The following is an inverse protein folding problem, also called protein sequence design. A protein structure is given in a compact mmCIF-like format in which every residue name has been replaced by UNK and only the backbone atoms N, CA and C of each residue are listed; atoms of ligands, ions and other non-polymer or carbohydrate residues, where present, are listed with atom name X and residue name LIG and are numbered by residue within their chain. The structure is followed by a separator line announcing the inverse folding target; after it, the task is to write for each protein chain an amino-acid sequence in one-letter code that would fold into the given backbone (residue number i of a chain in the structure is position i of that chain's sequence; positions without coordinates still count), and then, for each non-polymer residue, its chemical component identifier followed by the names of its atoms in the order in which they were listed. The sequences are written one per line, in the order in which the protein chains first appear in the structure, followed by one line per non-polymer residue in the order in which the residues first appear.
data_IF_320151791934
#
_entry.id   IF_320151791934
#
_cell.length_a   1.000
_cell.length_b   1.000
_cell.length_c   1.000
_cell.angle_alpha   90.00
_cell.angle_beta   90.00
_cell.angle_gamma   90.00
#
_symmetry.space_group_name_H-M   'P 1'
#
loop_
_entity.id
_entity.type
_entity.pdbx_description
1 polymer ?
#
# COMPACT_ATOMS: atom_id res chain seq x y z
N UNK A 1 -13.67 6.36 15.32
CA UNK A 1 -13.18 6.24 13.78
C UNK A 1 -11.96 6.18 13.85
N UNK A 2 -10.75 7.30 14.86
CA UNK A 2 -9.64 7.88 14.78
C UNK A 2 -8.68 6.29 14.64
N UNK A 3 -9.07 5.37 15.69
CA UNK A 3 -8.20 4.18 16.46
C UNK A 3 -8.53 3.55 15.02
N UNK A 4 -9.31 3.13 13.70
CA UNK A 4 -9.66 2.79 12.70
C UNK A 4 -8.71 3.12 11.53
N UNK A 5 -9.30 4.58 11.22
CA UNK A 5 -8.65 5.00 10.53
C UNK A 5 -7.26 4.98 10.48
N UNK A 6 -6.25 5.70 11.67
CA UNK A 6 -4.89 5.92 11.64
C UNK A 6 -3.98 4.64 11.10
N UNK A 7 -4.37 3.15 11.42
CA UNK A 7 -3.59 2.17 11.10
C UNK A 7 -3.71 2.37 9.52
N UNK A 8 -4.50 2.78 8.46
CA UNK A 8 -5.47 2.45 7.36
C UNK A 8 -4.24 3.75 6.59
N UNK A 9 -4.66 5.00 6.93
CA UNK A 9 -3.55 5.62 6.68
C UNK A 9 -1.74 5.68 6.61
N UNK A 10 -1.61 5.01 7.99
CA UNK A 10 -0.09 4.42 8.11
C UNK A 10 -0.33 3.06 7.30
N UNK A 11 -0.56 2.28 6.34
CA UNK A 11 -0.83 1.08 6.09
C UNK A 11 -0.42 1.55 4.54
N UNK A 12 -1.48 3.09 3.99
CA UNK A 12 -1.20 3.56 2.73
C UNK A 12 -0.10 4.23 2.58
N UNK A 13 0.42 5.40 3.69
CA UNK A 13 1.58 5.79 3.75
C UNK A 13 2.78 4.58 3.58
N UNK A 14 2.96 3.90 4.42
CA UNK A 14 3.95 2.72 3.83
C UNK A 14 4.13 2.22 2.44
N UNK A 15 2.84 1.72 1.98
CA UNK A 15 2.85 1.29 1.04
C UNK A 15 3.71 2.11 -0.29
N UNK A 16 2.84 3.51 0.11
CA UNK A 16 3.20 5.11 -0.86
C UNK A 16 5.01 4.43 -1.33
N UNK A 17 5.30 4.58 0.20
CA UNK A 17 7.21 4.87 -0.12
C UNK A 17 7.96 3.51 0.01
N UNK A 18 6.83 2.25 0.17
CA UNK A 18 7.99 1.09 -0.61
C UNK A 18 7.97 1.09 -1.93
N UNK A 19 6.72 1.64 -2.51
CA UNK A 19 6.86 1.50 -4.08
C UNK A 19 7.34 2.62 -4.44
N UNK A 20 7.58 3.72 -3.73
CA UNK A 20 8.39 4.77 -4.64
C UNK A 20 10.21 4.40 -4.36
N UNK A 21 10.78 3.79 -3.32
CA UNK A 21 11.95 3.32 -2.71
C UNK A 21 12.53 2.39 -3.74
N UNK A 22 11.32 1.48 -4.19
CA UNK A 22 11.46 0.04 -5.39
C UNK A 22 11.28 0.64 -6.22
N UNK A 23 10.60 1.85 -7.20
CA UNK A 23 10.74 2.85 -7.79
C UNK A 23 12.41 3.45 -8.51
N UNK A 24 12.74 4.02 -7.41
CA UNK A 24 13.52 4.36 -7.56
C UNK A 24 14.88 3.33 -7.44
N UNK A 25 15.11 2.47 -6.52
CA UNK A 25 16.29 1.33 -6.78
C UNK A 25 15.91 0.75 -7.98
N UNK A 26 15.39 0.09 -8.65
CA UNK A 26 15.33 -0.42 -10.02
C UNK A 26 15.67 0.81 -10.83
N UNK A 27 14.93 2.36 -11.14
CA UNK A 27 15.60 2.83 -12.27
C UNK A 27 17.05 2.71 -11.87
N UNK A 28 17.42 3.29 -10.90
CA UNK A 28 18.89 3.82 -10.91
C UNK A 28 20.07 2.21 -10.85
N UNK A 29 19.44 1.61 -10.33
CA UNK A 29 20.18 0.32 -10.09
C UNK A 29 20.21 -0.94 -10.96
N UNK A 30 18.78 -0.98 -11.11
CA UNK A 30 19.08 -2.18 -12.14
C UNK A 30 18.42 -2.42 -13.68
N UNK A 31 18.22 -0.71 -13.81
CA UNK A 31 17.68 -0.41 -15.72
C UNK A 31 17.95 0.71 -15.57
N UNK A 32 19.32 1.51 -15.85
CA UNK A 32 19.51 2.68 -15.59
C UNK A 32 19.47 3.29 -17.40
N UNK A 33 18.84 2.22 -18.45
CA UNK A 33 19.15 2.75 -19.75
C UNK A 33 17.01 3.23 -19.75
N UNK A 34 16.96 4.07 -20.30
CA UNK A 34 15.25 4.57 -20.54
C UNK A 34 14.62 3.28 -21.29
N UNK A 35 15.18 2.88 -21.92
CA UNK A 35 14.25 1.53 -22.73
C UNK A 35 14.33 0.23 -22.37
N UNK A 36 14.71 0.16 -21.10
CA UNK A 36 15.17 -1.13 -20.32
C UNK A 36 13.83 -1.95 -19.73
N UNK A 37 12.67 -0.79 -19.57
CA UNK A 37 11.65 -1.72 -18.64
C UNK A 37 10.22 -0.41 -18.39
N UNK A 38 9.23 -0.41 -19.14
CA UNK A 38 7.72 0.20 -18.40
C UNK A 38 7.42 0.19 -16.78
N UNK A 39 8.62 0.90 -16.34
CA UNK A 39 7.96 0.97 -14.85
C UNK A 39 7.26 1.65 -14.48
N UNK A 40 6.83 2.71 -15.28
CA UNK A 40 5.55 3.38 -15.00
C UNK A 40 4.25 2.59 -15.42
N UNK A 41 4.23 1.57 -16.01
CA UNK A 41 2.90 0.70 -16.46
C UNK A 41 2.43 -0.20 -15.33
N UNK A 42 3.97 -0.40 -14.82
CA UNK A 42 4.06 -1.34 -13.65
C UNK A 42 3.36 -0.58 -12.22
N UNK A 43 3.99 0.38 -12.15
CA UNK A 43 3.88 1.23 -11.05
C UNK A 43 2.10 1.54 -10.81
N UNK A 44 1.46 1.71 -12.28
CA UNK A 44 0.02 1.76 -12.16
C UNK A 44 -0.86 0.17 -11.80
N UNK A 45 -0.14 -0.67 -11.95
CA UNK A 45 -0.84 -1.62 -11.13
C UNK A 45 -0.91 -1.92 -9.61
N UNK A 46 0.54 -1.55 -9.62
CA UNK A 46 0.24 -1.29 -7.85
C UNK A 46 -0.33 -0.45 -7.53
N UNK A 47 -0.99 0.97 -7.96
CA UNK A 47 -2.06 1.66 -7.17
C UNK A 47 -3.38 0.84 -6.98
N UNK A 48 -3.41 -0.39 -8.41
CA UNK A 48 -5.31 -0.93 -8.42
C UNK A 48 -5.00 -1.84 -7.72
N UNK A 49 -3.85 -2.66 -7.08
CA UNK A 49 -3.69 -3.55 -6.23
C UNK A 49 -3.70 -2.63 -4.63
N UNK A 50 -3.23 -1.53 -4.70
CA UNK A 50 -3.38 -0.71 -3.60
C UNK A 50 -5.27 -1.02 -3.18
N UNK A 51 -5.55 -0.54 -4.27
CA UNK A 51 -6.93 -0.79 -4.23
C UNK A 51 -7.91 -1.35 -3.95
N UNK A 52 -7.65 -2.20 -3.84
CA UNK A 52 -8.38 -3.80 -3.29
C UNK A 52 -7.43 -3.92 -1.62
N UNK A 53 -6.22 -4.09 -1.66
CA UNK A 53 -5.65 -4.12 -0.56
C UNK A 53 -6.08 -3.51 0.78
N UNK A 54 -5.96 -2.21 0.49
CA UNK A 54 -6.99 -1.06 1.31
C UNK A 54 -8.55 -1.33 2.25
N UNK A 55 -8.94 -1.37 1.46
CA UNK A 55 -10.09 -2.00 1.83
C UNK A 55 -10.76 -3.17 2.82
N UNK A 56 -9.94 -4.33 1.82
CA UNK A 56 -9.90 -5.64 2.95
C UNK A 56 -8.64 -5.13 4.59
N UNK A 57 -7.87 -4.29 4.20
CA UNK A 57 -7.57 -3.99 5.20
C UNK A 57 -8.02 -3.55 6.34
N UNK A 58 -9.06 -2.71 6.03
CA UNK A 58 -9.88 -1.97 7.03
C UNK A 58 -10.78 -3.11 7.13
N UNK A 59 -11.72 -3.98 6.34
CA UNK A 59 -13.00 -4.95 7.11
C UNK A 59 -12.01 -5.85 8.17
N UNK A 60 -11.23 -6.11 7.87
CA UNK A 60 -10.44 -6.86 8.70
C UNK A 60 -10.62 -6.61 10.30
N UNK A 61 -9.73 -4.76 10.35
CA UNK A 61 -9.17 -4.03 11.37
C UNK A 61 -10.64 -3.66 11.88
N UNK A 62 -12.02 -3.18 10.98
CA UNK A 62 -12.96 -2.99 12.03
C UNK A 62 -13.43 -4.26 12.60
N UNK A 63 -13.50 -5.18 11.88
CA UNK A 63 -13.84 -6.53 12.47
C UNK A 63 -13.29 -7.00 13.84
N UNK A 64 -12.16 -6.73 13.95
CA UNK A 64 -11.43 -6.96 15.32
C UNK A 64 -11.54 -5.79 15.81
N UNK A 65 -11.72 -4.78 15.71
CA UNK A 65 -12.35 -3.71 16.62
C UNK A 65 -13.76 -3.82 17.49
N UNK A 66 -13.98 -4.15 16.48
CA UNK A 66 -15.83 -4.77 16.95
C UNK A 66 -16.03 -5.93 17.77
N UNK A 67 -14.81 -7.14 17.33
CA UNK A 67 -15.04 -8.21 18.59
C UNK A 67 -14.14 -7.47 20.25
N UNK A 68 -13.22 -6.86 19.43
CA UNK A 68 -12.95 -6.25 20.79
C UNK A 68 -13.67 -5.35 21.77
N UNK A 69 -14.44 -4.43 21.18
CA UNK A 69 -15.42 -4.08 21.99
C UNK A 69 -16.65 -4.63 22.45
N UNK A 70 -17.21 -5.97 21.84
CA UNK A 70 -17.96 -6.68 22.56
C UNK A 70 -17.24 -7.71 23.44
N UNK A 71 -16.46 -7.94 23.60
CA UNK A 71 -15.75 -8.72 24.54
C UNK A 71 -15.02 -8.09 26.04
N UNK A 72 -15.64 -6.26 25.83
CA UNK A 72 -15.57 -5.93 27.06
C UNK A 72 -17.53 -5.02 27.39
#
# INVERSE_FOLDING_TARGET
MLNVLQPVIWSHSSLGIVTAVLYLVFKFLLFPAPEMYPIVEESINLIYVQGIIMPLIFIVRFRQDRKRRKAM
#
